data_IF_471326766901
#
_entry.id   IF_471326766901
#
_cell.length_a   1.000
_cell.length_b   1.000
_cell.length_c   1.000
_cell.angle_alpha   90.00
_cell.angle_beta   90.00
_cell.angle_gamma   90.00
#
_symmetry.space_group_name_H-M   'P 1'
#
loop_
_entity.id
_entity.type
_entity.pdbx_description
1 polymer ?
#
# COMPACT_ATOMS: atom_id res chain seq x y z
N UNK A 1 6.22 5.77 10.29
CA UNK A 1 6.37 4.98 8.41
C UNK A 1 6.65 3.77 8.53
N UNK A 2 6.05 3.10 7.73
CA UNK A 2 6.32 1.96 7.30
C UNK A 2 7.28 1.52 5.95
N UNK A 3 7.99 0.98 5.18
CA UNK A 3 8.45 1.03 3.88
C UNK A 3 8.03 -0.65 3.38
N UNK A 4 7.50 -0.75 2.23
CA UNK A 4 7.29 -1.81 1.61
C UNK A 4 7.35 -1.95 0.20
N UNK A 5 6.90 -3.04 -0.80
CA UNK A 5 6.91 -3.03 -1.91
C UNK A 5 5.52 -3.44 -2.45
N UNK A 6 4.96 -2.78 -3.18
CA UNK A 6 3.74 -3.15 -4.10
C UNK A 6 4.00 -4.31 -4.66
N UNK A 7 2.81 -5.43 -4.06
CA UNK A 7 2.94 -6.82 -4.85
C UNK A 7 2.41 -6.80 -5.53
N UNK A 8 0.80 -5.91 -6.11
CA UNK A 8 -0.22 -5.55 -6.90
C UNK A 8 -0.71 -4.49 -6.94
N UNK A 9 -1.01 -3.77 -8.14
CA UNK A 9 -2.30 -2.62 -8.12
C UNK A 9 -2.97 -3.15 -8.94
N UNK A 10 -4.40 -2.72 -8.67
CA UNK A 10 -5.60 -2.55 -10.03
C UNK A 10 -6.00 -1.52 -10.42
N UNK A 11 -5.66 -0.63 -11.04
CA UNK A 11 -5.83 0.86 -11.04
C UNK A 11 -7.45 0.69 -11.85
N UNK A 12 -8.02 -0.15 -12.62
CA UNK A 12 -9.31 -0.34 -13.04
C UNK A 12 -10.47 -0.23 -11.71
N UNK A 13 -10.19 -1.02 -11.21
CA UNK A 13 -10.56 -1.26 -9.56
C UNK A 13 -10.59 -0.21 -8.37
N UNK A 14 -9.22 0.35 -8.63
CA UNK A 14 -8.64 1.18 -7.38
C UNK A 14 -8.37 0.70 -6.18
N UNK A 15 -7.62 -0.59 -6.27
CA UNK A 15 -6.90 -1.23 -5.22
C UNK A 15 -5.79 -1.91 -5.65
N UNK A 16 -4.80 -2.28 -4.57
CA UNK A 16 -3.80 -3.42 -4.35
C UNK A 16 -3.35 -3.66 -2.93
N UNK A 17 -2.25 -4.75 -2.84
CA UNK A 17 -1.98 -5.10 -1.78
C UNK A 17 -0.17 -4.52 -1.56
N UNK A 18 0.57 -3.76 -0.36
CA UNK A 18 1.23 -3.47 -0.42
C UNK A 18 1.92 -4.52 0.79
N UNK A 19 3.51 -5.19 0.44
CA UNK A 19 3.50 -6.06 1.51
C UNK A 19 4.98 -5.54 2.34
N UNK A 20 4.17 -5.51 3.40
CA UNK A 20 5.51 -4.70 4.62
C UNK A 20 7.16 -5.52 4.54
N UNK A 21 8.36 -4.48 4.49
CA UNK A 21 9.24 -4.80 4.04
C UNK A 21 9.91 -5.86 5.47
N UNK A 22 9.35 -5.25 6.44
CA UNK A 22 10.04 -5.79 7.89
C UNK A 22 9.34 -7.35 8.55
N UNK A 23 7.56 -6.95 8.40
CA UNK A 23 6.80 -8.11 8.69
C UNK A 23 5.89 -8.83 7.70
N UNK A 24 6.97 -9.02 6.63
CA UNK A 24 6.40 -9.76 5.45
C UNK A 24 4.82 -9.65 5.18
N UNK A 25 3.95 -9.04 6.06
CA UNK A 25 2.86 -8.75 5.67
C UNK A 25 1.92 -8.41 5.09
N UNK A 26 1.24 -8.09 4.41
CA UNK A 26 0.37 -7.99 3.35
C UNK A 26 -0.64 -6.70 3.66
N UNK A 27 -0.94 -5.72 3.13
CA UNK A 27 -1.57 -4.85 3.49
C UNK A 27 -2.47 -3.80 2.58
N UNK A 28 -4.24 -3.83 2.67
CA UNK A 28 -4.91 -3.57 1.70
C UNK A 28 -4.41 -2.20 1.47
N UNK A 29 -4.19 -1.22 -0.09
CA UNK A 29 -4.07 -0.08 -0.30
C UNK A 29 -5.39 -0.04 -1.52
N UNK A 30 -6.08 1.39 -1.30
CA UNK A 30 -6.88 1.75 -1.73
C UNK A 30 -6.51 3.56 -2.37
N UNK A 31 -6.74 3.38 -3.87
CA UNK A 31 -6.41 4.56 -4.71
C UNK A 31 -6.69 5.59 -3.91
N UNK A 32 -7.48 6.09 -3.02
CA UNK A 32 -7.52 6.90 -2.28
C UNK A 32 -6.49 7.07 -0.97
N UNK A 33 -5.93 6.17 -1.05
CA UNK A 33 -4.86 6.43 0.33
C UNK A 33 -3.43 6.66 -0.48
N UNK A 34 -2.92 6.75 -2.03
CA UNK A 34 -2.38 6.88 -2.76
C UNK A 34 -1.57 8.36 -2.51
N UNK A 35 -0.76 8.68 -2.24
CA UNK A 35 0.00 10.38 -2.21
C UNK A 35 0.54 9.99 -4.18
N UNK A 36 1.21 8.98 -4.32
CA UNK A 36 1.61 8.88 -5.44
C UNK A 36 1.61 7.93 -6.38
N UNK A 37 1.22 7.76 -7.52
CA UNK A 37 1.12 6.78 -8.10
C UNK A 37 1.85 5.46 -8.18
N UNK A 38 1.50 4.36 -7.78
CA UNK A 38 2.53 3.51 -7.69
C UNK A 38 1.64 2.45 -8.54
N UNK A 39 3.00 1.02 -8.60
CA UNK A 39 2.81 -0.07 -9.87
C UNK A 39 3.39 -1.26 -9.08
N UNK A 40 3.29 -2.75 -9.73
CA UNK A 40 3.61 -3.60 -9.61
C UNK A 40 4.85 -3.44 -9.17
N UNK A 41 5.44 -3.93 -8.07
CA UNK A 41 6.94 -4.07 -7.65
C UNK A 41 7.91 -2.58 -7.12
N UNK A 42 6.90 -1.58 -7.00
CA UNK A 42 7.42 -0.30 -6.56
C UNK A 42 7.84 -0.56 -5.12
N UNK A 43 8.93 0.55 -4.55
CA UNK A 43 9.11 0.38 -3.13
C UNK A 43 8.71 1.72 -2.52
N UNK A 44 8.03 1.44 -1.49
CA UNK A 44 6.90 2.85 -1.60
C UNK A 44 7.27 2.70 0.33
N UNK A 45 6.89 4.20 0.72
CA UNK A 45 6.56 4.26 2.14
C UNK A 45 5.24 4.39 2.41
N UNK A 46 5.03 4.08 3.46
CA UNK A 46 3.02 4.34 3.49
C UNK A 46 2.82 4.32 5.17
N UNK A 47 1.71 4.14 5.76
CA UNK A 47 1.60 4.47 6.97
C UNK A 47 0.18 3.89 7.16
N UNK A 48 0.20 3.00 8.30
CA UNK A 48 -1.67 1.94 8.34
C UNK A 48 -2.65 3.00 9.32
N UNK A 49 -3.75 2.40 8.61
CA UNK A 49 -5.08 3.17 9.46
C UNK A 49 -5.95 1.91 9.79
N UNK A 50 -6.11 1.96 10.65
CA UNK A 50 -7.01 0.93 11.33
C UNK A 50 -8.86 1.16 9.99
N UNK A 51 -9.00 0.01 9.25
CA UNK A 51 -10.16 0.05 8.97
C UNK A 51 -11.10 -0.85 9.20
N UNK A 52 -12.34 -1.07 8.18
CA UNK A 52 -13.56 -1.82 8.63
C UNK A 52 -13.06 -3.72 8.79
N UNK A 53 -11.88 -3.90 7.89
CA UNK A 53 -11.51 -5.22 7.42
C UNK A 53 -9.93 -5.56 8.01
N UNK A 54 -9.87 -4.30 8.80
CA UNK A 54 -8.16 -4.65 9.78
C UNK A 54 -6.98 -3.13 8.91
N UNK A 55 -6.22 -3.58 8.72
CA UNK A 55 -5.09 -2.05 8.69
C UNK A 55 -5.08 -2.04 7.66
N UNK A 56 -5.01 -0.71 6.96
CA UNK A 56 -5.03 -0.48 5.85
C UNK A 56 -3.96 0.53 5.39
N UNK A 57 -3.13 0.35 4.11
CA UNK A 57 -2.08 1.29 3.77
C UNK A 57 -2.72 2.77 3.13
N UNK A 58 -2.01 3.42 3.87
CA UNK A 58 -2.91 5.00 3.49
C UNK A 58 -1.02 5.85 3.48
N UNK A 59 -1.45 6.99 2.57
CA UNK A 59 -0.83 8.21 2.51
C UNK A 59 0.47 7.49 1.76
N UNK A 60 0.86 6.45 0.94
CA UNK A 60 1.35 5.84 0.53
C UNK A 60 2.00 6.58 -0.67
N UNK A 61 3.62 6.56 -0.94
CA UNK A 61 4.89 7.66 -1.75
C UNK A 61 5.69 6.35 -2.16
N UNK A 62 5.89 6.61 -2.91
CA UNK A 62 7.18 6.00 -3.81
C UNK A 62 8.42 6.19 -2.86
N UNK A 63 9.19 5.32 -2.78
CA UNK A 63 9.89 5.67 -1.48
C UNK A 63 11.26 6.71 -2.63
#
# INVERSE_FOLDING_TARGET
MNTGVVKFFNESKGFGFIKDAESNKEYFVHMNGLVDKIRENDEVTFELEEGRKGLNAVNVKIA
#
